data_IF_665783612852
#
_entry.id   IF_665783612852
#
_cell.length_a   1.000
_cell.length_b   1.000
_cell.length_c   1.000
_cell.angle_alpha   90.00
_cell.angle_beta   90.00
_cell.angle_gamma   90.00
#
_symmetry.space_group_name_H-M   'P 1'
#
loop_
_entity.id
_entity.type
_entity.pdbx_description
1 polymer ?
#
# COMPACT_ATOMS: atom_id res chain seq x y z
N UNK A 1 -26.50 17.92 50.92
CA UNK A 1 -26.44 18.55 49.49
C UNK A 1 -25.73 17.52 48.49
N UNK A 2 -25.68 16.93 47.72
CA UNK A 2 -24.86 16.23 46.62
C UNK A 2 -24.35 17.42 46.03
N UNK A 3 -22.80 16.95 45.76
CA UNK A 3 -22.15 17.59 45.20
C UNK A 3 -22.57 17.70 43.38
N UNK A 4 -22.06 18.74 42.48
CA UNK A 4 -22.49 18.83 41.14
C UNK A 4 -21.81 18.09 40.30
N UNK A 5 -21.83 17.01 39.43
CA UNK A 5 -21.23 16.14 38.98
C UNK A 5 -20.57 16.96 37.55
N UNK A 6 -20.97 18.37 37.38
CA UNK A 6 -20.93 18.95 36.24
C UNK A 6 -19.86 20.59 36.54
N UNK A 7 -18.82 20.02 37.71
CA UNK A 7 -17.86 20.97 38.13
C UNK A 7 -16.51 20.76 37.00
N UNK A 8 -16.77 21.65 35.99
CA UNK A 8 -15.92 21.51 34.77
C UNK A 8 -13.72 21.34 35.45
N UNK A 9 -14.07 19.93 35.28
CA UNK A 9 -12.15 20.10 35.64
C UNK A 9 -11.29 20.45 34.40
N UNK A 10 -11.00 21.38 34.71
CA UNK A 10 -9.70 22.71 33.44
C UNK A 10 -8.58 21.74 33.26
N UNK A 11 -8.99 20.41 32.65
CA UNK A 11 -8.19 19.13 32.24
C UNK A 11 -8.24 18.73 30.46
N UNK A 12 -9.07 19.44 29.83
CA UNK A 12 -9.40 19.60 28.87
C UNK A 12 -7.81 20.37 27.56
N UNK A 13 -6.84 21.16 28.18
CA UNK A 13 -6.05 21.81 27.38
C UNK A 13 -4.57 20.83 26.80
N UNK A 14 -4.15 19.72 27.14
CA UNK A 14 -3.14 19.21 27.17
C UNK A 14 -3.60 17.58 26.31
N UNK A 15 -4.23 17.48 25.94
CA UNK A 15 -4.14 16.04 24.93
C UNK A 15 -4.13 16.41 22.77
N UNK A 16 -4.36 17.81 22.91
CA UNK A 16 -4.23 18.55 21.11
C UNK A 16 -3.06 18.06 21.23
N UNK A 17 -1.64 18.34 21.92
CA UNK A 17 -0.28 18.85 21.09
C UNK A 17 0.31 17.21 21.37
N UNK A 18 -0.24 15.93 22.13
CA UNK A 18 0.17 14.94 21.90
C UNK A 18 -0.08 13.94 20.34
N UNK A 19 -1.19 14.59 20.29
CA UNK A 19 -1.82 13.96 18.40
C UNK A 19 -1.19 14.66 17.79
N UNK A 20 -0.51 15.98 17.84
CA UNK A 20 0.19 16.54 16.76
C UNK A 20 1.93 15.83 16.48
N UNK A 21 2.00 15.10 17.14
CA UNK A 21 3.35 14.45 17.46
C UNK A 21 3.35 12.74 16.76
N UNK A 22 2.36 12.24 16.20
CA UNK A 22 1.95 11.09 15.29
C UNK A 22 1.63 11.12 13.89
N UNK A 23 2.01 12.63 13.44
CA UNK A 23 2.12 12.85 12.39
C UNK A 23 3.82 12.99 11.78
N UNK A 24 4.35 11.83 11.29
CA UNK A 24 5.72 11.53 11.34
C UNK A 24 5.94 12.00 10.45
N UNK A 25 6.88 13.12 10.12
CA UNK A 25 7.72 13.43 9.20
C UNK A 25 7.28 12.45 7.73
N UNK A 26 6.73 12.87 6.63
CA UNK A 26 6.36 11.82 5.98
C UNK A 26 7.87 11.06 4.97
N UNK A 27 8.38 10.00 5.24
CA UNK A 27 9.57 10.21 4.98
C UNK A 27 9.71 10.27 3.66
N UNK A 28 10.81 11.16 3.47
CA UNK A 28 11.11 11.97 2.43
C UNK A 28 11.52 11.30 1.10
N UNK A 29 11.43 9.90 1.15
CA UNK A 29 11.40 9.30 0.26
C UNK A 29 10.54 8.21 -0.03
N UNK A 30 9.48 9.52 -0.22
CA UNK A 30 7.95 9.46 -1.61
C UNK A 30 8.82 9.24 -2.89
N UNK A 31 9.02 8.28 -3.41
CA UNK A 31 9.00 7.65 -4.74
C UNK A 31 9.77 8.45 -5.60
N UNK A 32 10.43 7.64 -6.45
CA UNK A 32 10.92 8.51 -7.93
C UNK A 32 9.28 8.85 -8.43
N UNK A 33 9.42 10.11 -8.19
CA UNK A 33 8.11 11.09 -8.23
C UNK A 33 7.63 10.90 -10.25
N UNK A 34 7.00 10.00 -10.66
CA UNK A 34 6.84 9.75 -12.42
C UNK A 34 7.03 10.87 -12.53
N UNK A 35 7.65 10.86 -13.17
CA UNK A 35 7.37 12.54 -14.39
C UNK A 35 6.75 12.54 -15.32
N UNK A 36 5.61 13.10 -14.94
CA UNK A 36 4.18 13.53 -15.23
C UNK A 36 5.06 14.01 -16.67
N UNK A 37 6.16 14.87 -17.12
CA UNK A 37 6.81 14.56 -18.56
C UNK A 37 6.85 13.67 -19.24
N UNK A 38 7.73 12.46 -18.85
CA UNK A 38 7.69 11.31 -18.81
C UNK A 38 6.41 10.88 -19.90
N UNK A 39 5.51 10.28 -18.69
CA UNK A 39 4.22 10.19 -19.55
C UNK A 39 3.08 10.56 -20.34
N UNK A 40 4.16 12.26 -20.63
CA UNK A 40 3.22 12.46 -21.76
C UNK A 40 3.69 12.17 -23.54
N UNK A 41 5.31 11.58 -23.14
CA UNK A 41 5.40 11.25 -24.12
C UNK A 41 5.50 9.86 -24.86
N UNK A 42 4.81 8.94 -23.96
CA UNK A 42 4.43 7.69 -24.43
C UNK A 42 4.13 7.33 -25.52
N UNK A 43 4.61 6.70 -26.09
CA UNK A 43 4.63 6.09 -27.80
C UNK A 43 3.35 5.66 -27.92
N UNK A 44 2.94 5.71 -28.82
CA UNK A 44 1.71 4.61 -29.32
C UNK A 44 2.05 3.23 -29.34
N UNK A 45 3.21 3.03 -29.29
CA UNK A 45 3.84 1.29 -28.78
C UNK A 45 3.53 1.20 -27.47
N UNK A 46 4.05 1.82 -26.49
CA UNK A 46 4.46 2.04 -25.23
C UNK A 46 2.65 2.08 -24.20
N UNK A 47 1.85 2.77 -25.24
CA UNK A 47 0.48 2.71 -24.57
C UNK A 47 -0.34 0.99 -25.27
N UNK A 48 0.10 0.79 -26.09
CA UNK A 48 -0.53 -0.77 -26.60
C UNK A 48 0.09 -1.62 -25.68
N UNK A 49 1.36 -1.72 -25.53
CA UNK A 49 1.52 -2.57 -23.94
C UNK A 49 1.40 -2.55 -22.51
N UNK A 50 0.93 -1.14 -22.08
CA UNK A 50 -0.23 -1.07 -20.86
C UNK A 50 -1.56 -1.92 -21.05
N UNK A 51 -2.10 -1.61 -22.63
CA UNK A 51 -3.28 -2.05 -22.98
C UNK A 51 -3.36 -4.08 -23.29
N UNK A 52 -2.31 -4.28 -22.75
CA UNK A 52 -1.77 -5.79 -23.54
C UNK A 52 -1.65 -6.31 -22.05
N UNK A 53 -3.03 -7.51 -22.10
CA UNK A 53 -2.79 -8.52 -21.11
C UNK A 53 -1.48 -9.06 -20.35
N UNK A 54 -1.52 -8.84 -19.07
CA UNK A 54 -0.44 -9.39 -18.37
C UNK A 54 -0.39 -11.48 -18.92
N UNK A 55 0.87 -11.44 -18.76
CA UNK A 55 1.45 -13.08 -19.18
C UNK A 55 1.57 -13.36 -18.11
N UNK A 56 1.99 -14.76 -17.94
CA UNK A 56 1.75 -15.53 -16.54
C UNK A 56 2.95 -15.27 -16.21
N UNK A 57 3.49 -15.65 -17.07
CA UNK A 57 5.70 -15.13 -16.77
C UNK A 57 5.84 -14.07 -15.74
N UNK A 58 4.93 -12.96 -16.63
CA UNK A 58 5.26 -11.54 -15.57
C UNK A 58 4.35 -11.83 -14.01
N UNK A 59 3.20 -12.61 -14.18
CA UNK A 59 2.87 -12.66 -12.90
C UNK A 59 3.36 -13.81 -11.94
N UNK A 60 4.13 -14.46 -12.84
CA UNK A 60 4.84 -15.49 -11.98
C UNK A 60 6.00 -14.78 -11.20
N UNK A 61 7.03 -13.90 -11.97
CA UNK A 61 7.51 -13.08 -12.20
C UNK A 61 7.55 -11.96 -10.42
N UNK A 62 6.07 -11.24 -10.57
CA UNK A 62 5.51 -10.06 -9.28
C UNK A 62 5.93 -10.94 -8.52
N UNK A 63 5.33 -12.57 -8.71
CA UNK A 63 4.82 -13.28 -7.36
C UNK A 63 6.55 -13.97 -6.49
N UNK A 64 7.49 -13.75 -7.40
CA UNK A 64 8.99 -13.96 -7.20
C UNK A 64 9.79 -12.85 -6.11
N UNK A 65 9.57 -11.64 -7.14
CA UNK A 65 9.95 -10.74 -6.75
C UNK A 65 8.99 -10.02 -5.20
N UNK A 66 8.36 -10.82 -4.43
CA UNK A 66 7.27 -10.26 -3.44
C UNK A 66 8.36 -10.42 -2.00
N UNK A 67 8.06 -9.29 -1.41
CA UNK A 67 9.45 -9.12 -0.45
C UNK A 67 8.97 -9.82 1.09
N UNK A 68 10.07 -10.83 1.29
CA UNK A 68 9.35 -11.64 2.07
C UNK A 68 8.74 -11.38 3.91
N UNK A 69 9.54 -10.36 3.99
CA UNK A 69 9.42 -9.19 5.53
C UNK A 69 8.14 -8.34 5.38
N UNK A 70 7.25 -7.94 4.81
CA UNK A 70 6.08 -7.53 4.98
C UNK A 70 5.09 -8.17 5.65
N UNK A 71 4.55 -7.53 6.00
CA UNK A 71 3.24 -7.62 7.29
C UNK A 71 2.48 -8.54 6.73
N UNK A 72 1.91 -9.29 6.88
CA UNK A 72 0.52 -9.96 6.61
C UNK A 72 -0.76 -9.05 5.92
N UNK A 73 -1.07 -9.05 4.61
CA UNK A 73 -2.12 -7.73 4.42
C UNK A 73 -3.39 -8.54 4.87
N UNK A 74 -4.67 -7.64 4.47
CA UNK A 74 -5.94 -8.00 4.84
C UNK A 74 -6.28 -9.42 4.77
N UNK A 75 -5.93 -10.17 4.07
CA UNK A 75 -5.53 -11.15 3.53
C UNK A 75 -5.85 -12.45 4.68
N UNK A 76 -4.02 -12.12 5.41
CA UNK A 76 -3.60 -12.60 5.84
C UNK A 76 -2.58 -13.63 5.37
N UNK A 77 -2.13 -13.40 4.17
CA UNK A 77 -1.53 -14.26 3.45
C UNK A 77 -0.08 -13.95 3.22
N UNK A 78 1.09 -14.58 3.33
CA UNK A 78 2.43 -13.98 3.71
C UNK A 78 2.81 -14.10 1.90
N UNK A 79 4.05 -13.82 1.62
CA UNK A 79 5.05 -13.65 0.30
C UNK A 79 4.92 -15.14 0.29
N UNK A 80 5.61 -15.99 1.56
CA UNK A 80 5.75 -17.19 1.55
C UNK A 80 4.64 -18.13 0.83
N UNK A 81 3.62 -17.83 1.13
CA UNK A 81 2.43 -18.52 0.74
C UNK A 81 2.41 -18.12 -0.98
N UNK A 82 2.38 -16.90 -1.71
CA UNK A 82 2.13 -16.58 -2.70
C UNK A 82 3.24 -17.49 -3.60
N UNK A 83 4.27 -17.30 -2.98
CA UNK A 83 5.94 -18.20 -3.82
C UNK A 83 5.64 -19.42 -4.09
N UNK A 84 4.93 -20.14 -2.87
CA UNK A 84 4.99 -21.70 -3.15
C UNK A 84 3.90 -21.86 -3.62
N UNK A 85 2.42 -21.18 -4.12
CA UNK A 85 1.47 -21.77 -4.94
C UNK A 85 1.40 -20.96 -6.58
N UNK A 86 2.23 -19.83 -6.71
CA UNK A 86 2.41 -19.00 -7.61
C UNK A 86 2.26 -20.23 -8.80
N UNK A 87 2.34 -21.36 -9.31
CA UNK A 87 2.11 -22.58 -10.34
C UNK A 87 0.39 -22.20 -10.73
N UNK A 88 -0.28 -22.45 -9.42
CA UNK A 88 -1.52 -22.65 -9.23
C UNK A 88 -2.13 -21.11 -9.33
N UNK A 89 -1.64 -19.94 -8.45
CA UNK A 89 -2.20 -18.68 -8.77
C UNK A 89 -2.02 -18.22 -10.53
N UNK A 90 -1.08 -18.32 -10.97
CA UNK A 90 -1.07 -17.08 -12.18
C UNK A 90 -1.75 -17.47 -13.11
N UNK A 91 -2.17 -18.87 -13.18
CA UNK A 91 -3.26 -19.26 -14.56
C UNK A 91 -4.74 -18.79 -14.16
N UNK A 92 -4.80 -18.66 -12.66
CA UNK A 92 -6.34 -18.28 -12.21
C UNK A 92 -6.19 -16.65 -12.35
N UNK A 93 -5.02 -15.75 -11.82
CA UNK A 93 -4.83 -14.32 -12.05
C UNK A 93 -5.03 -14.24 -13.32
N UNK A 94 -4.78 -14.65 -14.49
CA UNK A 94 -4.80 -14.41 -15.71
C UNK A 94 -6.73 -14.47 -16.17
N UNK A 95 -7.56 -14.88 -15.53
CA UNK A 95 -9.18 -15.49 -16.09
C UNK A 95 -9.98 -14.51 -15.05
N UNK A 96 -9.48 -13.17 -14.25
CA UNK A 96 -10.17 -12.58 -13.26
C UNK A 96 -10.15 -11.19 -14.22
#
# INVERSE_FOLDING_TARGET
MLPNPWASDDRDELEDDQQRKHIGTAPSDLTPYFDLVQLLWLDKEHCRLLEEPFTKEEIAQVIYLLPGNKAHWLDGLTAAFYKEYAGILAPHLLTL
#
